data_IF_273597431935
#
_entry.id   IF_273597431935
#
_cell.length_a   1.000
_cell.length_b   1.000
_cell.length_c   1.000
_cell.angle_alpha   90.00
_cell.angle_beta   90.00
_cell.angle_gamma   90.00
#
_symmetry.space_group_name_H-M   'P 1'
#
loop_
_entity.id
_entity.type
_entity.pdbx_description
1 polymer ?
#
# COMPACT_ATOMS: atom_id res chain seq x y z
N UNK A 1 -12.34 31.35 -16.08
CA UNK A 1 -12.61 29.48 -15.84
C UNK A 1 -13.95 29.60 -15.93
N UNK A 2 -14.19 27.88 -16.29
CA UNK A 2 -15.48 27.83 -16.66
C UNK A 2 -16.10 27.73 -15.41
N UNK A 3 -17.93 28.00 -15.27
CA UNK A 3 -18.42 28.35 -14.30
C UNK A 3 -18.69 26.67 -13.68
N UNK A 4 -19.19 25.90 -14.98
CA UNK A 4 -19.51 24.31 -14.40
C UNK A 4 -18.19 23.78 -13.97
N UNK A 5 -16.74 23.89 -14.49
CA UNK A 5 -15.68 23.39 -13.57
C UNK A 5 -15.77 23.92 -12.31
N UNK A 6 -15.88 25.03 -11.66
CA UNK A 6 -16.22 25.58 -10.83
C UNK A 6 -17.01 24.71 -9.82
N UNK A 7 -18.32 24.69 -10.24
CA UNK A 7 -19.15 23.49 -9.21
C UNK A 7 -18.71 22.15 -9.60
N UNK A 8 -18.17 21.79 -10.52
CA UNK A 8 -17.73 20.04 -9.90
C UNK A 8 -16.87 20.11 -9.31
N UNK A 9 -15.88 20.98 -9.06
CA UNK A 9 -14.57 21.34 -8.15
C UNK A 9 -15.28 21.67 -6.77
N UNK A 10 -15.90 22.05 -6.53
CA UNK A 10 -17.45 22.24 -5.29
C UNK A 10 -17.70 21.10 -4.82
N UNK A 11 -18.26 20.42 -5.90
CA UNK A 11 -18.73 18.81 -5.78
C UNK A 11 -17.40 17.99 -4.94
N UNK A 12 -16.74 18.08 -5.73
CA UNK A 12 -15.50 16.97 -5.45
C UNK A 12 -15.03 17.44 -3.81
N UNK A 13 -14.64 18.71 -3.93
CA UNK A 13 -14.53 19.23 -2.43
C UNK A 13 -15.24 18.77 -1.25
N UNK A 14 -16.53 19.04 -1.91
CA UNK A 14 -17.57 18.72 -0.63
C UNK A 14 -17.44 17.12 -0.37
N UNK A 15 -17.63 16.21 -1.60
CA UNK A 15 -17.58 15.09 -1.29
C UNK A 15 -16.28 14.10 -1.36
N UNK A 16 -14.53 15.01 -0.85
CA UNK A 16 -13.65 15.22 -0.64
C UNK A 16 -13.26 13.79 -1.80
N UNK A 17 -13.90 14.05 -3.29
CA UNK A 17 -13.24 13.24 -4.48
C UNK A 17 -11.97 14.08 -4.85
N UNK A 18 -10.63 14.02 -3.72
CA UNK A 18 -9.41 14.81 -4.75
C UNK A 18 -8.32 14.59 -5.83
N UNK A 19 -8.83 13.13 -5.31
CA UNK A 19 -7.72 12.37 -7.06
C UNK A 19 -8.98 12.78 -7.99
N UNK A 20 -10.13 12.54 -8.13
CA UNK A 20 -11.47 12.50 -9.26
C UNK A 20 -11.41 14.55 -9.82
N UNK A 21 -10.95 15.05 -8.40
CA UNK A 21 -10.89 16.52 -8.37
C UNK A 21 -9.45 16.95 -9.82
N UNK A 22 -8.72 16.28 -9.27
CA UNK A 22 -7.30 16.66 -10.16
C UNK A 22 -7.52 15.92 -11.49
N UNK A 23 -8.01 15.30 -12.09
CA UNK A 23 -8.16 14.27 -13.01
C UNK A 23 -8.80 14.38 -14.28
N UNK A 24 -10.19 15.13 -13.80
CA UNK A 24 -11.41 15.04 -14.51
C UNK A 24 -11.57 15.21 -16.23
N UNK A 25 -11.09 17.14 -15.81
CA UNK A 25 -10.91 17.24 -17.33
C UNK A 25 -10.17 16.72 -17.77
N UNK A 26 -8.98 16.32 -17.47
CA UNK A 26 -8.38 15.01 -18.09
C UNK A 26 -9.45 14.06 -19.41
N UNK A 27 -9.44 13.31 -18.03
CA UNK A 27 -10.66 12.23 -18.75
C UNK A 27 -11.51 12.40 -19.41
N UNK A 28 -11.93 13.64 -19.40
CA UNK A 28 -12.90 14.32 -20.38
C UNK A 28 -12.66 14.66 -21.38
N UNK A 29 -11.44 15.14 -21.65
CA UNK A 29 -10.69 14.96 -22.68
C UNK A 29 -10.22 13.42 -23.81
N UNK A 30 -9.88 12.68 -22.80
CA UNK A 30 -10.12 11.45 -22.98
C UNK A 30 -10.99 10.85 -23.72
N UNK A 31 -11.73 10.76 -22.62
CA UNK A 31 -13.17 10.35 -23.34
C UNK A 31 -13.77 11.00 -24.75
N UNK A 32 -13.98 12.06 -25.37
CA UNK A 32 -14.09 12.76 -26.39
C UNK A 32 -12.93 12.09 -27.36
N UNK A 33 -11.73 12.32 -27.13
CA UNK A 33 -10.95 11.52 -27.98
C UNK A 33 -11.03 10.01 -28.36
N UNK A 34 -11.20 9.31 -27.54
CA UNK A 34 -11.47 7.66 -27.56
C UNK A 34 -12.88 7.67 -28.06
N UNK A 35 -14.03 8.50 -27.78
CA UNK A 35 -15.67 7.69 -28.19
C UNK A 35 -15.87 7.38 -27.14
N UNK A 36 -15.65 7.78 -25.66
CA UNK A 36 -16.36 6.57 -24.59
C UNK A 36 -17.86 6.86 -24.73
N UNK A 37 -18.20 5.98 -24.71
CA UNK A 37 -20.07 6.09 -23.70
C UNK A 37 -20.26 7.18 -22.41
N UNK A 38 -21.09 7.43 -21.45
CA UNK A 38 -21.21 8.36 -20.14
C UNK A 38 -21.03 7.45 -19.29
N UNK A 39 -20.99 6.12 -19.44
CA UNK A 39 -20.97 4.55 -19.00
C UNK A 39 -19.29 4.59 -18.50
N UNK A 40 -18.87 4.49 -19.43
CA UNK A 40 -17.08 4.55 -19.37
C UNK A 40 -16.26 5.48 -19.16
N UNK A 41 -16.48 6.49 -19.15
CA UNK A 41 -16.29 8.14 -18.10
C UNK A 41 -16.47 7.71 -16.89
N UNK A 42 -17.72 7.43 -16.82
CA UNK A 42 -18.32 7.99 -14.62
C UNK A 42 -17.32 6.29 -14.54
N UNK A 43 -17.28 5.35 -15.11
CA UNK A 43 -16.84 3.77 -14.59
C UNK A 43 -14.73 4.69 -14.17
N UNK A 44 -14.17 5.00 -15.66
CA UNK A 44 -12.92 5.71 -15.13
C UNK A 44 -12.33 6.74 -14.33
N UNK A 45 -13.69 7.67 -14.22
CA UNK A 45 -13.74 8.69 -13.35
C UNK A 45 -13.66 8.21 -11.88
N UNK A 46 -14.39 7.46 -11.66
CA UNK A 46 -14.81 6.39 -10.10
C UNK A 46 -13.24 5.06 -9.65
N UNK A 47 -13.02 4.73 -10.79
CA UNK A 47 -12.06 4.03 -10.61
C UNK A 47 -10.77 4.81 -10.06
N UNK A 48 -10.13 6.48 -10.73
CA UNK A 48 -9.29 7.14 -10.39
C UNK A 48 -9.53 6.98 -9.45
N UNK A 49 -10.54 7.72 -8.70
CA UNK A 49 -11.03 8.37 -7.26
C UNK A 49 -10.36 7.43 -6.25
N UNK A 50 -11.11 5.62 -6.50
CA UNK A 50 -10.62 4.46 -5.99
C UNK A 50 -8.99 4.42 -5.56
N UNK A 51 -8.58 4.10 -6.69
CA UNK A 51 -6.85 3.86 -6.81
C UNK A 51 -6.27 5.35 -5.95
N UNK A 52 -6.24 6.11 -6.65
CA UNK A 52 -5.64 7.65 -5.50
C UNK A 52 -6.30 7.10 -3.92
N UNK A 53 -7.40 7.13 -3.28
CA UNK A 53 -7.63 6.28 -2.15
C UNK A 53 -6.63 5.83 -1.99
N UNK A 54 -6.78 4.18 -2.29
CA UNK A 54 -5.98 3.18 -1.91
C UNK A 54 -4.64 3.35 -1.90
N UNK A 55 -4.32 4.20 -2.65
CA UNK A 55 -2.64 4.54 -2.27
C UNK A 55 -1.90 5.41 -1.04
N UNK A 56 -3.27 6.46 -0.97
CA UNK A 56 -3.35 7.12 0.18
C UNK A 56 -3.18 6.59 1.02
N UNK A 57 -4.17 5.70 1.25
CA UNK A 57 -4.61 4.68 2.69
C UNK A 57 -3.13 3.58 3.27
N UNK A 58 -2.57 3.21 1.91
CA UNK A 58 -1.58 2.18 1.81
C UNK A 58 -0.30 3.13 2.54
N UNK A 59 0.04 4.51 2.24
CA UNK A 59 0.90 5.57 2.41
C UNK A 59 0.62 5.56 3.99
N UNK A 60 -0.57 5.66 4.91
CA UNK A 60 -1.19 6.01 5.96
C UNK A 60 -0.59 4.90 6.69
N UNK A 61 -0.92 3.91 6.12
CA UNK A 61 -0.14 2.83 6.99
C UNK A 61 1.10 2.46 7.17
N UNK A 62 2.09 2.80 6.03
CA UNK A 62 3.03 2.14 6.13
C UNK A 62 4.10 3.34 7.33
N UNK A 63 3.16 4.45 7.45
CA UNK A 63 3.70 5.55 7.92
C UNK A 63 2.99 5.22 9.44
N UNK A 64 1.92 4.87 9.84
CA UNK A 64 1.42 4.28 10.95
C UNK A 64 2.09 2.98 11.65
N UNK A 65 2.76 2.35 10.70
CA UNK A 65 3.62 0.99 10.68
C UNK A 65 4.97 1.51 12.02
N UNK A 66 5.22 2.41 11.90
CA UNK A 66 6.59 2.83 12.19
C UNK A 66 8.09 2.13 11.98
N UNK A 67 7.89 1.53 10.85
CA UNK A 67 9.10 0.96 10.60
C UNK A 67 10.30 1.91 10.39
N UNK A 68 11.77 1.44 11.28
CA UNK A 68 12.91 2.67 11.29
C UNK A 68 13.38 2.36 9.68
N UNK A 69 13.30 1.79 8.61
CA UNK A 69 13.80 1.63 7.60
C UNK A 69 12.62 0.78 6.70
N UNK A 70 12.46 1.43 4.89
CA UNK A 70 11.60 0.94 3.84
C UNK A 70 12.04 -0.19 3.81
N UNK A 71 12.27 -2.18 3.71
CA UNK A 71 12.73 -2.85 3.28
C UNK A 71 11.74 -4.03 2.58
N UNK A 72 12.17 -4.13 1.53
CA UNK A 72 11.12 -4.94 0.63
C UNK A 72 11.51 -6.63 0.46
N UNK A 73 10.73 -7.20 -0.10
CA UNK A 73 11.14 -9.35 0.23
C UNK A 73 12.46 -9.15 -1.45
N UNK A 74 12.47 -8.11 -2.01
CA UNK A 74 13.19 -7.67 -3.28
C UNK A 74 14.73 -7.66 -3.30
N UNK A 75 14.61 -6.94 -2.01
CA UNK A 75 15.69 -6.34 -1.57
C UNK A 75 16.61 -6.74 -0.61
N UNK A 76 16.16 -8.35 -0.39
CA UNK A 76 16.50 -9.48 0.59
C UNK A 76 17.89 -9.91 -0.12
N UNK A 77 18.73 -10.20 0.24
CA UNK A 77 19.76 -10.89 -0.38
C UNK A 77 20.34 -12.68 0.26
N UNK A 78 19.39 -13.00 -0.45
CA UNK A 78 19.65 -15.05 -0.39
C UNK A 78 20.98 -15.18 -0.58
N UNK A 79 21.95 -14.39 -1.18
CA UNK A 79 23.07 -15.23 -1.56
C UNK A 79 24.01 -14.77 -0.02
N UNK A 80 23.76 -13.95 0.94
CA UNK A 80 24.58 -13.70 1.98
C UNK A 80 23.96 -14.12 3.26
N UNK A 81 22.79 -14.95 3.32
CA UNK A 81 21.82 -15.53 3.96
C UNK A 81 22.03 -16.63 4.14
N UNK A 82 23.07 -17.49 3.68
CA UNK A 82 23.26 -19.17 2.96
C UNK A 82 22.30 -20.05 4.48
N UNK A 83 21.02 -20.37 3.75
CA UNK A 83 19.93 -21.20 4.68
C UNK A 83 19.02 -20.70 4.60
N UNK A 84 18.88 -19.28 4.48
CA UNK A 84 17.37 -18.43 4.31
C UNK A 84 16.06 -19.80 3.83
N UNK A 85 15.16 -20.12 4.17
CA UNK A 85 14.41 -20.81 3.56
C UNK A 85 13.56 -20.76 2.35
N UNK A 86 13.82 -20.02 1.79
CA UNK A 86 13.24 -19.29 0.82
C UNK A 86 11.87 -19.49 0.84
N UNK A 87 11.30 -20.90 0.47
CA UNK A 87 10.12 -21.33 0.25
C UNK A 87 9.03 -21.01 1.23
N UNK A 88 9.74 -20.86 2.12
CA UNK A 88 8.83 -20.82 3.63
C UNK A 88 9.11 -19.03 3.53
N UNK A 89 9.83 -18.34 3.14
CA UNK A 89 9.56 -16.41 3.35
C UNK A 89 8.69 -16.44 2.10
N UNK A 90 8.76 -17.22 0.95
CA UNK A 90 8.04 -16.26 -0.38
C UNK A 90 6.47 -17.29 0.25
N UNK A 91 6.32 -17.84 1.03
CA UNK A 91 4.80 -18.36 1.58
C UNK A 91 4.41 -17.52 2.75
N UNK A 92 5.14 -17.35 3.49
CA UNK A 92 5.54 -16.06 4.36
C UNK A 92 4.26 -15.00 3.70
N UNK A 93 5.10 -14.38 2.54
CA UNK A 93 5.07 -13.42 1.92
C UNK A 93 3.80 -13.19 0.84
N UNK A 94 2.84 -14.11 1.07
CA UNK A 94 1.96 -14.21 0.68
C UNK A 94 0.79 -13.96 1.61
N UNK A 95 1.17 -13.90 3.44
CA UNK A 95 0.12 -13.03 3.97
C UNK A 95 -0.78 -14.21 4.34
N UNK A 96 -0.87 -15.24 4.24
CA UNK A 96 -2.18 -16.10 4.75
C UNK A 96 -2.05 -16.51 6.03
N UNK A 97 -0.46 -16.68 6.51
CA UNK A 97 -0.53 -16.63 7.95
C UNK A 97 -1.14 -16.07 8.99
N UNK A 98 -1.58 -14.48 8.24
CA UNK A 98 -2.04 -13.64 9.15
C UNK A 98 -4.03 -13.88 9.23
N UNK A 99 -4.49 -14.03 8.16
CA UNK A 99 -6.03 -14.98 7.86
C UNK A 99 -6.12 -16.31 8.81
N UNK A 100 -5.01 -17.03 8.71
CA UNK A 100 -5.09 -18.08 10.18
C UNK A 100 -4.97 -17.46 11.37
N UNK A 101 -4.60 -15.79 11.85
CA UNK A 101 -4.12 -15.97 12.81
C UNK A 101 -2.83 -16.69 13.79
N UNK A 102 -2.17 -17.45 13.11
CA UNK A 102 -0.61 -17.50 12.96
C UNK A 102 0.58 -16.56 13.22
N UNK A 103 1.72 -17.29 14.03
CA UNK A 103 2.75 -16.51 14.58
C UNK A 103 4.11 -16.70 14.02
N UNK A 104 4.52 -15.81 12.63
CA UNK A 104 6.29 -16.47 12.13
C UNK A 104 6.65 -16.23 13.34
N UNK A 105 8.49 -16.67 13.29
CA UNK A 105 9.27 -16.08 14.39
C UNK A 105 10.24 -17.06 13.89
N UNK A 106 11.01 -15.97 13.33
CA UNK A 106 12.37 -15.82 12.37
C UNK A 106 13.72 -15.97 13.85
N UNK A 107 14.46 -17.36 13.93
CA UNK A 107 15.42 -17.68 14.51
C UNK A 107 16.62 -17.88 13.41
N UNK A 108 17.99 -17.05 13.91
CA UNK A 108 18.73 -17.40 13.48
C UNK A 108 20.08 -16.69 14.19
N UNK A 109 20.81 -16.73 13.49
CA UNK A 109 22.32 -15.98 14.49
C UNK A 109 22.19 -14.22 13.65
N UNK A 110 23.07 -13.41 14.51
CA UNK A 110 23.07 -11.83 14.03
C UNK A 110 23.63 -11.82 13.07
N UNK A 111 23.19 -10.65 11.77
CA UNK A 111 23.41 -10.40 10.76
C UNK A 111 23.12 -11.08 9.40
N UNK A 112 22.02 -11.95 9.89
CA UNK A 112 21.17 -13.03 8.26
C UNK A 112 20.24 -12.12 7.73
N UNK A 113 19.94 -10.92 8.67
CA UNK A 113 18.62 -10.11 7.82
C UNK A 113 17.18 -10.60 8.34
N UNK A 114 16.94 -11.25 9.54
CA UNK A 114 15.67 -11.18 10.28
C UNK A 114 14.94 -10.09 10.36
N UNK A 115 15.58 -9.16 10.99
CA UNK A 115 14.73 -7.49 10.85
C UNK A 115 14.34 -7.25 9.52
N UNK A 116 15.09 -7.67 8.76
CA UNK A 116 14.78 -6.91 7.20
C UNK A 116 13.71 -7.84 7.13
N UNK A 117 13.37 -9.05 7.00
CA UNK A 117 12.44 -9.88 6.52
C UNK A 117 11.24 -9.57 7.35
N UNK A 118 11.35 -9.23 8.44
CA UNK A 118 10.20 -8.55 9.35
C UNK A 118 9.45 -7.84 8.84
N UNK A 119 10.34 -6.76 8.68
CA UNK A 119 9.85 -5.42 7.56
C UNK A 119 9.54 -5.17 6.83
N UNK A 120 9.86 -6.30 5.94
CA UNK A 120 9.66 -6.37 4.72
C UNK A 120 8.21 -7.31 4.65
N UNK A 121 7.87 -8.45 5.16
CA UNK A 121 6.67 -8.70 5.18
C UNK A 121 5.29 -8.23 6.03
N UNK A 122 6.09 -7.24 7.07
CA UNK A 122 5.18 -5.99 7.53
C UNK A 122 4.75 -4.83 6.58
N UNK A 123 5.69 -4.58 6.08
CA UNK A 123 5.67 -3.74 4.88
C UNK A 123 4.62 -4.19 3.67
N UNK A 124 4.61 -5.61 2.86
CA UNK A 124 3.95 -6.27 2.35
C UNK A 124 2.40 -6.51 3.00
N UNK A 125 2.14 -6.51 4.54
CA UNK A 125 1.01 -6.42 5.08
C UNK A 125 0.32 -4.88 4.80
N UNK A 126 1.21 -3.99 4.78
CA UNK A 126 0.42 -2.48 4.78
C UNK A 126 0.09 -2.26 3.28
N UNK A 127 1.11 -2.77 2.23
CA UNK A 127 0.13 -2.88 1.14
C UNK A 127 -0.59 -3.46 0.37
N UNK A 128 -1.07 -4.60 1.65
CA UNK A 128 -2.43 -5.58 1.25
C UNK A 128 -3.82 -4.91 2.07
N UNK A 129 -3.37 -3.93 2.70
CA UNK A 129 -4.23 -2.85 3.24
C UNK A 129 -4.23 -3.57 5.36
N UNK A 130 -3.67 -4.14 5.13
CA UNK A 130 -3.35 -4.04 6.98
C UNK A 130 -2.43 -3.32 7.64
N UNK A 131 -3.44 -3.13 8.53
CA UNK A 131 -2.62 -2.47 9.64
C UNK A 131 -1.67 -3.13 10.40
N UNK A 132 -0.34 -2.46 10.27
CA UNK A 132 1.13 -3.28 11.26
C UNK A 132 1.66 -2.28 11.64
N UNK A 133 1.84 -3.01 12.87
CA UNK A 133 2.73 -1.70 13.84
C UNK A 133 4.25 -2.75 14.04
N UNK A 134 5.30 -2.24 13.82
CA UNK A 134 6.60 -2.46 14.36
C UNK A 134 6.91 -1.87 15.43
N UNK A 135 7.48 -2.52 16.50
CA UNK A 135 7.60 -2.39 17.48
C UNK A 135 9.25 -3.11 17.77
N UNK A 136 10.03 -2.77 19.06
CA UNK A 136 11.52 -3.31 19.47
C UNK A 136 10.74 -4.21 20.65
N UNK A 137 11.23 -5.14 21.12
CA UNK A 137 10.96 -5.87 22.40
C UNK A 137 11.19 -4.56 23.44
N UNK A 138 12.27 -3.51 23.63
CA UNK A 138 12.67 -2.55 24.52
C UNK A 138 11.80 -1.79 24.76
N UNK A 139 10.95 -1.38 23.64
CA UNK A 139 10.07 0.09 23.57
C UNK A 139 8.65 -1.12 23.90
N UNK A 140 8.03 -2.25 23.76
CA UNK A 140 7.07 -2.84 23.58
C UNK A 140 7.17 -2.98 25.84
N UNK A 141 8.27 -3.32 26.32
CA UNK A 141 8.39 -3.66 27.92
C UNK A 141 8.45 -2.07 28.36
N UNK A 142 8.19 -0.82 27.73
CA UNK A 142 8.21 0.44 28.19
C UNK A 142 6.63 0.84 28.45
N UNK A 143 5.64 0.06 27.48
CA UNK A 143 3.78 0.55 27.52
C UNK A 143 3.75 0.10 28.78
#
# INVERSE_FOLDING_TARGET
MNLQQERIDGHCQSLKLEGLMHRYVALASDAAAKQWSFLDFLENALAHERETRQVRSRQTLVRMAGFPALKTLDDYDYSFAVGAPRKTIDELATLRFIERGENAVLLGPSGVGKTHLAIAIGYAATQAGIKTKFITAADLMLQ
#
